data_IF_903811389562
#
_entry.id   IF_903811389562
#
_cell.length_a   1.000
_cell.length_b   1.000
_cell.length_c   1.000
_cell.angle_alpha   90.00
_cell.angle_beta   90.00
_cell.angle_gamma   90.00
#
_symmetry.space_group_name_H-M   'P 1'
#
loop_
_entity.id
_entity.type
_entity.pdbx_description
1 polymer ?
#
# COMPACT_ATOMS: atom_id res chain seq x y z
N UNK A 1 -8.39 24.82 40.96
CA UNK A 1 -8.03 24.43 39.34
C UNK A 1 -9.29 25.25 38.99
N UNK A 2 -9.16 26.23 38.01
CA UNK A 2 -10.08 27.03 37.39
C UNK A 2 -11.00 26.55 36.34
N UNK A 3 -12.11 27.06 36.25
CA UNK A 3 -13.11 26.35 35.03
C UNK A 3 -12.54 26.91 33.72
N UNK A 4 -11.14 27.67 33.14
CA UNK A 4 -10.99 27.58 32.45
C UNK A 4 -9.97 26.93 32.09
N UNK A 5 -9.23 26.22 32.92
CA UNK A 5 -8.41 25.34 32.69
C UNK A 5 -9.14 23.76 32.14
N UNK A 6 -9.84 23.58 32.39
CA UNK A 6 -10.91 22.63 32.42
C UNK A 6 -11.74 22.79 31.17
N UNK A 7 -12.58 24.46 30.33
CA UNK A 7 -12.14 24.25 29.23
C UNK A 7 -11.35 24.15 28.20
N UNK A 8 -9.77 24.71 28.66
CA UNK A 8 -8.89 24.38 27.61
C UNK A 8 -8.54 22.88 27.62
N UNK A 9 -8.53 22.21 28.87
CA UNK A 9 -8.29 21.05 28.52
C UNK A 9 -9.67 20.11 27.65
N UNK A 10 -11.02 20.60 28.04
CA UNK A 10 -11.47 19.79 26.84
C UNK A 10 -11.81 20.03 25.39
N UNK A 11 -11.35 21.60 25.19
CA UNK A 11 -11.01 21.73 23.94
C UNK A 11 -9.83 21.30 23.16
N UNK A 12 -8.96 20.94 24.12
CA UNK A 12 -7.78 19.86 23.05
C UNK A 12 -8.02 18.23 23.24
N UNK A 13 -8.80 18.37 24.06
CA UNK A 13 -9.32 16.55 23.13
C UNK A 13 -10.39 16.11 22.30
N UNK A 14 -10.75 17.49 21.82
CA UNK A 14 -11.92 17.43 20.68
C UNK A 14 -11.13 17.72 19.33
N UNK A 15 -9.58 17.83 19.54
CA UNK A 15 -8.93 17.76 18.16
C UNK A 15 -8.35 16.55 17.69
N UNK A 16 -8.90 15.35 18.38
CA UNK A 16 -9.22 14.61 17.62
C UNK A 16 -9.72 13.95 16.33
N UNK A 17 -8.98 14.54 14.95
CA UNK A 17 -8.49 14.14 13.50
C UNK A 17 -10.01 12.95 13.73
N UNK A 18 -11.28 13.67 12.91
CA UNK A 18 -11.82 13.25 12.16
C UNK A 18 -10.86 13.57 10.61
N UNK A 19 -10.03 12.17 10.22
CA UNK A 19 -9.57 12.56 9.20
C UNK A 19 -10.88 12.94 8.46
N UNK A 20 -11.11 13.90 7.28
CA UNK A 20 -12.19 13.81 6.22
C UNK A 20 -12.01 12.45 6.10
N UNK A 21 -13.32 11.38 5.77
CA UNK A 21 -13.53 10.37 4.92
C UNK A 21 -13.57 11.02 3.43
N UNK A 22 -12.69 11.19 2.78
CA UNK A 22 -12.95 11.60 1.38
C UNK A 22 -14.30 11.26 0.65
N UNK A 23 -15.53 12.02 0.89
CA UNK A 23 -16.77 11.85 0.85
C UNK A 23 -16.41 12.53 -0.40
N UNK A 24 -16.39 12.04 -1.86
CA UNK A 24 -17.23 12.56 -3.06
C UNK A 24 -19.02 12.95 -2.46
N UNK A 25 -18.95 14.22 -2.78
CA UNK A 25 -20.55 15.25 -2.69
C UNK A 25 -21.30 14.68 -3.55
N UNK A 26 -21.27 13.99 -4.90
CA UNK A 26 -21.87 12.99 -5.75
C UNK A 26 -21.96 11.30 -5.33
N UNK A 27 -21.60 10.90 -4.57
CA UNK A 27 -21.48 9.52 -4.46
C UNK A 27 -22.00 9.57 -2.82
N UNK A 28 -23.14 8.97 -2.76
CA UNK A 28 -23.66 9.07 -1.69
C UNK A 28 -23.99 7.73 -0.42
N UNK A 29 -23.68 7.60 0.60
CA UNK A 29 -23.22 6.07 1.41
C UNK A 29 -24.33 4.72 0.60
N UNK A 30 -25.02 5.16 0.30
CA UNK A 30 -26.78 4.58 -0.45
C UNK A 30 -26.33 3.83 -1.69
N UNK A 31 -25.45 4.23 -2.21
CA UNK A 31 -24.72 4.10 -3.26
C UNK A 31 -24.27 2.83 -3.15
N UNK A 32 -24.83 2.48 -4.31
CA UNK A 32 -23.99 0.76 -4.43
C UNK A 32 -22.78 0.16 -4.42
N UNK A 33 -21.99 0.94 -5.01
CA UNK A 33 -20.39 1.25 -5.35
C UNK A 33 -19.89 1.58 -4.13
N UNK A 34 -20.69 2.81 -2.53
CA UNK A 34 -19.92 3.22 -2.49
C UNK A 34 -18.73 2.66 -1.30
N UNK A 35 -18.94 1.51 -0.26
CA UNK A 35 -18.09 1.03 0.60
C UNK A 35 -16.37 1.07 -0.98
N UNK A 36 -16.64 -0.01 -1.61
CA UNK A 36 -15.64 0.16 -2.92
C UNK A 36 -14.48 1.40 -2.90
N UNK A 37 -15.72 2.57 -3.59
CA UNK A 37 -15.19 3.52 -4.00
C UNK A 37 -14.16 4.66 -2.65
N UNK A 38 -15.39 4.67 -1.62
CA UNK A 38 -14.18 4.90 -0.50
C UNK A 38 -13.04 3.95 -0.34
N UNK A 39 -12.79 2.47 -0.11
CA UNK A 39 -11.75 1.95 0.09
C UNK A 39 -10.87 2.27 -1.01
N UNK A 40 -10.85 2.04 -2.04
CA UNK A 40 -10.13 2.57 -3.59
C UNK A 40 -9.45 4.21 -3.24
N UNK A 41 -10.14 5.02 -2.86
CA UNK A 41 -9.98 6.71 -2.58
C UNK A 41 -8.95 6.12 -1.62
N UNK A 42 -9.24 6.27 -0.35
CA UNK A 42 -8.14 5.58 0.90
C UNK A 42 -7.45 4.85 0.76
N UNK A 43 -7.07 4.20 -0.68
CA UNK A 43 -5.77 3.44 -0.92
C UNK A 43 -5.06 4.16 -1.53
N UNK A 44 -5.56 5.36 -2.42
CA UNK A 44 -4.83 6.08 -3.70
C UNK A 44 -5.09 5.81 -4.93
N UNK A 45 -5.90 4.16 -5.23
CA UNK A 45 -6.17 3.73 -5.98
C UNK A 45 -6.81 4.43 -7.48
N UNK A 46 -7.49 4.92 -6.86
CA UNK A 46 -8.63 5.90 -7.48
C UNK A 46 -8.31 7.53 -6.99
N UNK A 47 -8.85 8.39 -7.77
CA UNK A 47 -8.57 9.39 -7.42
C UNK A 47 -10.09 10.25 -8.25
N UNK A 48 -10.50 11.22 -7.48
CA UNK A 48 -11.69 12.06 -8.04
C UNK A 48 -11.03 13.09 -8.79
N UNK A 49 -12.16 14.11 -9.04
CA UNK A 49 -12.05 15.15 -10.34
C UNK A 49 -11.47 16.20 -9.51
N UNK A 50 -10.62 17.19 -9.96
CA UNK A 50 -10.34 18.72 -10.09
C UNK A 50 -11.37 19.09 -8.97
N UNK A 51 -12.46 18.99 -9.59
CA UNK A 51 -13.96 19.88 -9.38
C UNK A 51 -14.40 19.15 -7.56
N UNK A 52 -13.99 17.69 -7.23
CA UNK A 52 -13.83 17.58 -5.90
C UNK A 52 -15.00 15.99 -6.14
N UNK A 53 -15.48 15.83 -7.44
CA UNK A 53 -16.20 14.61 -7.55
C UNK A 53 -15.55 13.63 -8.15
N UNK A 54 -16.63 12.32 -8.20
CA UNK A 54 -16.53 10.62 -8.47
C UNK A 54 -16.75 10.69 -9.87
N UNK A 55 -17.69 11.21 -10.01
CA UNK A 55 -18.27 10.76 -11.79
C UNK A 55 -19.12 9.76 -11.33
N UNK A 56 -19.50 8.59 -10.83
CA UNK A 56 -19.65 7.47 -10.82
C UNK A 56 -20.61 6.80 -12.14
N UNK A 57 -21.22 7.67 -12.53
CA UNK A 57 -21.90 7.04 -13.75
C UNK A 57 -21.35 7.52 -15.34
N UNK A 58 -19.77 8.20 -15.11
CA UNK A 58 -19.18 9.00 -15.79
C UNK A 58 -18.54 7.74 -16.74
N UNK A 59 -18.07 7.47 -18.10
CA UNK A 59 -17.35 6.10 -18.44
C UNK A 59 -15.67 6.50 -18.36
N UNK A 60 -15.31 5.57 -18.07
CA UNK A 60 -13.42 5.44 -17.88
C UNK A 60 -13.09 5.33 -19.20
N UNK A 61 -12.20 6.07 -19.65
CA UNK A 61 -11.10 5.92 -20.99
C UNK A 61 -10.45 4.87 -20.67
N UNK A 62 -9.79 3.85 -21.72
CA UNK A 62 -8.41 3.17 -21.30
C UNK A 62 -7.43 3.26 -20.68
N UNK A 63 -6.80 4.68 -21.08
CA UNK A 63 -5.99 5.66 -20.20
C UNK A 63 -6.22 5.55 -19.17
N UNK A 64 -7.16 5.96 -18.52
CA UNK A 64 -7.24 6.15 -17.26
C UNK A 64 -7.86 5.08 -16.14
N UNK A 65 -8.40 3.75 -17.20
CA UNK A 65 -8.40 2.89 -16.87
C UNK A 65 -6.83 1.44 -16.54
N UNK A 66 -5.81 1.89 -17.76
CA UNK A 66 -4.42 1.36 -17.54
C UNK A 66 -3.80 1.89 -16.09
N UNK A 67 -4.07 3.40 -15.74
CA UNK A 67 -3.32 3.92 -14.52
C UNK A 67 -4.33 3.08 -13.18
N UNK A 68 -5.45 3.43 -12.86
CA UNK A 68 -6.13 2.57 -11.84
C UNK A 68 -5.66 0.81 -12.05
N UNK A 69 -5.64 0.54 -12.82
CA UNK A 69 -5.53 -1.37 -12.76
C UNK A 69 -3.58 -1.56 -12.19
N UNK A 70 -2.71 -0.36 -12.63
CA UNK A 70 -1.53 -0.48 -12.30
C UNK A 70 -1.47 0.39 -10.85
N UNK A 71 -1.94 0.97 -10.52
CA UNK A 71 -2.05 1.36 -9.09
C UNK A 71 -3.14 0.52 -8.46
N UNK A 72 -4.18 -0.16 -8.64
CA UNK A 72 -4.61 -1.13 -8.18
C UNK A 72 -3.48 -2.71 -7.41
N UNK A 73 -2.55 -2.72 -8.48
CA UNK A 73 -1.71 -3.90 -8.51
C UNK A 73 -0.51 -3.12 -7.85
N UNK A 74 -0.22 -1.96 -7.26
CA UNK A 74 1.05 -1.32 -6.41
C UNK A 74 2.17 -1.27 -7.85
N UNK A 75 2.08 -1.24 -8.45
CA UNK A 75 3.00 -1.12 -10.23
C UNK A 75 3.87 0.19 -10.43
N UNK A 76 3.22 1.48 -9.58
CA UNK A 76 3.08 2.39 -10.31
C UNK A 76 4.52 2.85 -10.26
N UNK A 77 5.52 1.92 -9.34
CA UNK A 77 6.92 2.35 -9.60
C UNK A 77 7.85 1.21 -10.54
N UNK A 78 6.99 0.48 -11.13
CA UNK A 78 7.62 -0.57 -11.86
C UNK A 78 8.25 0.19 -13.21
N UNK A 79 9.88 -0.42 -13.53
CA UNK A 79 10.67 0.15 -14.67
C UNK A 79 10.25 -0.65 -15.85
N UNK A 80 9.79 -0.14 -16.87
CA UNK A 80 9.53 -0.70 -18.18
C UNK A 80 11.02 -0.34 -19.08
N UNK A 81 11.84 -1.76 -19.32
CA UNK A 81 12.84 -1.61 -20.01
C UNK A 81 12.35 -1.16 -21.70
N UNK A 82 11.72 -2.19 -22.12
CA UNK A 82 11.75 -1.95 -23.79
C UNK A 82 10.09 -1.31 -23.86
N UNK A 83 9.52 -0.33 -23.91
CA UNK A 83 8.44 0.24 -24.48
C UNK A 83 8.05 -0.08 -25.51
N UNK A 84 6.64 -0.17 -25.85
CA UNK A 84 6.10 -0.24 -26.89
C UNK A 84 5.64 1.18 -27.61
N UNK A 85 5.97 1.57 -28.54
CA UNK A 85 5.73 2.42 -29.29
C UNK A 85 4.12 2.27 -30.27
N UNK A 86 3.78 3.32 -29.37
CA UNK A 86 2.21 3.90 -30.39
C UNK A 86 2.34 4.71 -31.49
N UNK A 87 1.46 5.08 -31.93
CA UNK A 87 1.27 6.29 -33.27
C UNK A 87 0.60 7.29 -32.91
N UNK A 88 -0.66 7.03 -31.81
CA UNK A 88 -2.00 7.46 -31.42
C UNK A 88 -1.07 7.86 -29.21
N UNK A 89 -0.01 8.01 -29.02
CA UNK A 89 -0.15 8.31 -27.81
C UNK A 89 1.91 8.21 -27.86
N UNK A 90 2.49 9.49 -27.40
CA UNK A 90 4.10 10.09 -26.93
C UNK A 90 4.08 9.61 -25.73
N UNK A 91 5.01 9.83 -25.44
CA UNK A 91 6.25 9.86 -24.13
C UNK A 91 5.70 10.91 -23.04
N UNK A 92 5.57 12.14 -23.59
CA UNK A 92 4.70 13.08 -22.87
C UNK A 92 3.25 13.10 -22.16
N UNK A 93 2.66 11.99 -22.83
CA UNK A 93 1.23 11.67 -22.44
C UNK A 93 1.06 10.98 -21.09
N UNK A 94 0.15 11.92 -20.29
CA UNK A 94 0.03 11.42 -18.47
C UNK A 94 0.11 10.00 -18.18
N UNK A 95 -0.54 9.54 -19.09
CA UNK A 95 -1.11 7.99 -18.66
C UNK A 95 0.48 6.90 -19.64
N UNK A 96 0.87 7.47 -20.12
CA UNK A 96 2.19 6.83 -21.33
C UNK A 96 2.48 5.50 -20.38
N UNK A 97 3.50 6.19 -19.59
CA UNK A 97 4.12 5.18 -18.10
C UNK A 97 3.34 4.08 -17.73
N UNK A 98 2.17 4.56 -17.09
CA UNK A 98 0.86 3.37 -16.66
C UNK A 98 0.22 1.92 -17.98
N UNK A 99 0.48 2.83 -19.07
CA UNK A 99 -0.14 2.49 -20.20
C UNK A 99 0.80 0.88 -20.41
N UNK A 100 2.54 1.24 -20.63
CA UNK A 100 3.56 0.66 -20.74
C UNK A 100 3.71 -0.40 -19.71
N UNK A 101 3.47 -0.36 -18.15
CA UNK A 101 3.38 -1.26 -17.51
C UNK A 101 2.44 -2.21 -17.41
N UNK A 102 1.30 -1.89 -18.06
CA UNK A 102 0.08 -2.52 -18.01
C UNK A 102 -0.25 -3.34 -19.22
N UNK A 103 0.97 -2.89 -20.37
CA UNK A 103 1.89 -3.94 -21.39
C UNK A 103 2.37 -4.97 -21.07
N UNK A 104 3.38 -4.49 -20.16
CA UNK A 104 4.50 -4.73 -19.47
C UNK A 104 3.79 -6.32 -18.83
N UNK A 105 2.52 -6.61 -17.84
CA UNK A 105 2.01 -7.39 -17.13
C UNK A 105 0.81 -7.86 -17.77
N UNK A 106 1.27 -8.04 -19.20
CA UNK A 106 -0.19 -8.41 -19.79
C UNK A 106 -1.59 -8.67 -19.32
N UNK A 107 -2.00 -7.06 -18.80
CA UNK A 107 -3.44 -7.10 -18.20
C UNK A 107 -3.84 -6.56 -19.33
N UNK A 108 -3.37 -5.58 -20.55
CA UNK A 108 -3.95 -4.69 -21.30
C UNK A 108 -3.39 -5.28 -23.13
N UNK A 109 -4.13 -5.00 -23.62
CA UNK A 109 -3.71 -5.24 -25.62
C UNK A 109 -3.87 -3.88 -26.24
N UNK A 110 -2.52 -3.77 -27.34
CA UNK A 110 -3.24 -2.83 -28.27
C UNK A 110 -4.03 -2.90 -29.05
N UNK A 111 -4.19 -2.56 -30.73
CA UNK A 111 -5.12 -2.86 -31.73
C UNK A 111 -4.29 -4.63 -32.45
N UNK A 112 -4.91 -4.88 -33.46
CA UNK A 112 -4.93 -6.20 -33.84
C UNK A 112 -2.96 -5.53 -34.71
N UNK A 113 -3.11 -4.27 -35.03
CA UNK A 113 -1.77 -4.20 -35.57
C UNK A 113 -0.77 -3.97 -34.84
N UNK A 114 -1.00 -3.71 -33.28
CA UNK A 114 0.18 -3.22 -32.53
C UNK A 114 0.18 -2.02 -32.81
N UNK A 115 -0.55 -1.10 -33.32
CA UNK A 115 0.31 0.47 -33.96
C UNK A 115 -0.58 1.72 -32.79
N UNK A 116 -1.60 0.94 -32.40
CA UNK A 116 -2.40 2.46 -31.91
C UNK A 116 -3.31 1.64 -30.04
N UNK A 117 -3.23 2.35 -29.88
CA UNK A 117 -3.78 2.58 -28.12
C UNK A 117 -5.32 2.39 -28.11
N UNK A 118 -5.64 3.59 -28.38
CA UNK A 118 -6.56 4.46 -28.13
C UNK A 118 -6.98 4.55 -27.05
N UNK A 119 -6.38 5.72 -26.07
CA UNK A 119 -5.69 6.30 -25.22
C UNK A 119 -7.64 6.71 -24.59
N UNK A 120 -8.03 7.40 -25.23
CA UNK A 120 -9.59 8.15 -24.95
C UNK A 120 -10.62 7.61 -25.43
N UNK A 121 -10.23 6.50 -26.23
CA UNK A 121 -11.97 5.45 -26.34
C UNK A 121 -12.11 5.09 -24.94
N UNK A 122 -13.70 5.28 -24.75
CA UNK A 122 -14.06 4.28 -23.23
C UNK A 122 -13.89 2.65 -23.22
N UNK A 123 -13.40 2.27 -22.17
CA UNK A 123 -13.02 0.89 -22.03
C UNK A 123 -14.47 0.08 -21.74
N UNK A 124 -14.61 -0.72 -22.51
CA UNK A 124 -16.33 -2.02 -22.06
C UNK A 124 -15.66 -2.66 -21.32
N UNK A 125 -16.75 -3.32 -20.51
CA UNK A 125 -17.00 -4.32 -19.82
C UNK A 125 -16.21 -5.56 -19.46
N UNK A 126 -16.25 -5.45 -21.07
CA UNK A 126 -15.35 -7.07 -21.36
C UNK A 126 -13.72 -6.68 -21.16
N UNK A 127 -13.31 -5.18 -21.70
CA UNK A 127 -11.99 -5.08 -21.52
C UNK A 127 -11.53 -5.13 -19.90
N UNK A 128 -12.64 -4.07 -19.07
CA UNK A 128 -11.91 -3.91 -17.71
C UNK A 128 -12.37 -5.68 -17.00
N UNK A 129 -12.81 -6.35 -17.09
CA UNK A 129 -13.07 -7.55 -16.46
C UNK A 129 -11.79 -8.56 -17.49
N UNK A 130 -11.41 -8.26 -18.31
CA UNK A 130 -10.66 -9.28 -19.05
C UNK A 130 -8.78 -8.89 -18.43
N UNK A 131 -8.29 -7.45 -18.29
CA UNK A 131 -8.02 -7.39 -17.59
C UNK A 131 -7.91 -7.64 -15.48
N UNK A 132 -9.14 -7.49 -15.21
CA UNK A 132 -9.10 -7.97 -13.59
C UNK A 132 -8.30 -9.20 -13.80
N UNK A 133 -8.93 -10.31 -14.76
CA UNK A 133 -9.04 -11.85 -14.86
C UNK A 133 -7.29 -12.05 -15.30
N UNK A 134 -6.64 -11.22 -15.97
CA UNK A 134 -5.60 -11.44 -16.54
C UNK A 134 -4.66 -10.79 -15.65
N UNK A 135 -4.76 -10.03 -14.27
CA UNK A 135 -3.96 -9.64 -13.31
C UNK A 135 -3.82 -10.76 -12.25
N UNK A 136 -4.22 -11.94 -13.02
CA UNK A 136 -4.14 -13.16 -11.70
C UNK A 136 -3.92 -14.36 -12.21
N UNK A 137 -3.06 -15.04 -11.21
CA UNK A 137 -2.73 -16.44 -11.53
C UNK A 137 -3.99 -17.10 -11.48
N UNK A 138 -4.38 -17.51 -13.11
CA UNK A 138 -5.81 -18.77 -12.60
C UNK A 138 -5.62 -20.06 -13.72
N UNK A 139 -6.47 -21.24 -13.11
CA UNK A 139 -5.89 -21.95 -13.83
C UNK A 139 -7.16 -21.69 -15.37
N UNK A 140 -6.40 -22.59 -16.47
CA UNK A 140 -7.02 -22.34 -17.84
C UNK A 140 -8.59 -23.25 -17.43
N UNK A 141 -9.95 -22.48 -17.81
CA UNK A 141 -11.18 -23.14 -18.30
C UNK A 141 -11.49 -23.26 -19.97
N UNK A 142 -12.04 -24.68 -19.83
CA UNK A 142 -12.51 -24.69 -21.17
C UNK A 142 -13.83 -23.66 -21.93
N UNK A 143 -13.58 -23.24 -23.14
CA UNK A 143 -15.12 -22.30 -23.51
C UNK A 143 -16.21 -23.01 -23.09
N UNK A 144 -16.38 -24.79 -23.79
CA UNK A 144 -16.98 -25.44 -22.57
C UNK A 144 -17.86 -24.81 -21.31
N UNK A 145 -16.79 -25.27 -20.78
CA UNK A 145 -17.33 -24.57 -19.39
C UNK A 145 -17.57 -22.95 -18.78
N UNK A 146 -17.12 -22.21 -19.43
CA UNK A 146 -17.21 -20.68 -19.55
C UNK A 146 -18.13 -20.57 -20.25
N UNK A 147 -18.91 -21.60 -21.42
CA UNK A 147 -20.74 -21.17 -21.62
C UNK A 147 -21.53 -21.59 -20.50
N UNK A 148 -20.93 -22.96 -20.28
CA UNK A 148 -22.02 -23.58 -19.06
C UNK A 148 -22.27 -22.73 -17.82
N UNK A 149 -21.24 -21.79 -17.48
CA UNK A 149 -21.22 -20.56 -16.60
C UNK A 149 -22.11 -19.60 -16.83
N UNK A 150 -21.85 -19.07 -17.67
CA UNK A 150 -22.27 -18.10 -18.10
C UNK A 150 -23.57 -18.14 -18.84
N UNK A 151 -24.17 -18.70 -19.26
CA UNK A 151 -25.56 -19.09 -19.39
C UNK A 151 -26.88 -19.83 -18.45
N UNK A 152 -26.22 -19.91 -17.21
CA UNK A 152 -26.85 -20.10 -15.93
C UNK A 152 -27.39 -19.23 -15.54
N UNK A 153 -26.34 -17.91 -15.66
CA UNK A 153 -26.62 -16.56 -14.92
C UNK A 153 -26.78 -15.82 -15.90
N UNK A 154 -26.50 -15.84 -17.02
CA UNK A 154 -26.41 -14.17 -17.78
C UNK A 154 -27.68 -14.36 -19.36
N UNK A 155 -28.80 -13.51 -19.19
CA UNK A 155 -29.53 -13.53 -20.41
C UNK A 155 -29.07 -13.10 -21.96
N UNK A 156 -27.79 -12.67 -21.71
CA UNK A 156 -27.31 -11.82 -23.39
C UNK A 156 -26.21 -12.51 -23.70
N UNK A 157 -26.36 -14.19 -22.72
CA UNK A 157 -24.62 -14.52 -23.81
C UNK A 157 -24.44 -14.60 -25.43
N UNK A 158 -25.60 -14.91 -25.86
CA UNK A 158 -25.35 -15.08 -27.47
C UNK A 158 -24.84 -13.42 -27.82
N UNK A 159 -24.53 -12.65 -27.17
CA UNK A 159 -23.62 -11.38 -27.40
C UNK A 159 -22.72 -11.57 -27.05
N UNK A 160 -21.95 -11.98 -26.05
CA UNK A 160 -20.74 -12.23 -25.90
C UNK A 160 -19.75 -12.42 -27.03
N UNK A 161 -18.53 -11.44 -27.33
CA UNK A 161 -17.65 -11.86 -28.14
C UNK A 161 -16.82 -12.83 -27.90
N UNK A 162 -16.65 -13.81 -29.06
CA UNK A 162 -15.70 -15.37 -29.13
C UNK A 162 -14.61 -14.92 -27.69
N UNK A 163 -13.81 -13.96 -27.91
CA UNK A 163 -12.85 -13.68 -27.19
C UNK A 163 -12.95 -13.47 -26.04
N UNK A 164 -14.43 -13.05 -25.72
CA UNK A 164 -14.16 -12.63 -23.83
C UNK A 164 -15.44 -13.60 -23.46
N UNK A 165 -15.67 -14.79 -24.28
CA UNK A 165 -16.07 -16.15 -23.49
C UNK A 165 -15.26 -16.53 -22.29
N UNK A 166 -14.10 -16.94 -22.93
CA UNK A 166 -13.31 -17.12 -21.25
C UNK A 166 -12.67 -16.51 -20.04
N UNK A 167 -12.52 -15.18 -20.22
CA UNK A 167 -12.00 -14.19 -19.67
C UNK A 167 -13.76 -14.19 -18.90
N UNK A 168 -14.82 -14.40 -19.50
CA UNK A 168 -16.14 -14.03 -18.68
C UNK A 168 -16.31 -14.73 -17.82
N UNK A 169 -16.19 -16.10 -18.22
CA UNK A 169 -16.23 -17.48 -17.40
C UNK A 169 -15.33 -16.98 -15.91
N UNK A 170 -14.09 -16.71 -16.48
CA UNK A 170 -12.94 -17.13 -15.11
C UNK A 170 -13.61 -15.93 -14.37
N UNK A 171 -13.96 -14.72 -14.81
CA UNK A 171 -14.30 -13.52 -14.07
C UNK A 171 -15.63 -13.80 -13.18
N UNK A 172 -16.63 -14.87 -13.72
CA UNK A 172 -17.92 -14.99 -12.80
C UNK A 172 -17.29 -16.26 -11.83
N UNK A 173 -16.47 -17.18 -12.22
CA UNK A 173 -16.38 -17.95 -11.02
C UNK A 173 -15.27 -17.29 -10.13
N UNK A 174 -14.90 -15.87 -10.05
CA UNK A 174 -14.02 -15.44 -9.03
C UNK A 174 -14.74 -14.42 -8.82
N UNK A 175 -15.91 -14.32 -9.09
CA UNK A 175 -16.88 -13.22 -7.99
C UNK A 175 -16.37 -12.03 -8.66
N UNK A 176 -16.02 -11.48 -9.77
CA UNK A 176 -15.15 -10.40 -10.10
C UNK A 176 -16.23 -10.02 -11.00
N UNK A 177 -17.42 -10.35 -11.47
CA UNK A 177 -18.58 -9.75 -12.12
C UNK A 177 -19.74 -8.78 -11.18
N UNK A 178 -19.95 -7.12 -11.30
CA UNK A 178 -20.50 -7.20 -10.84
C UNK A 178 -21.82 -6.42 -11.61
N UNK A 179 -22.91 -6.84 -11.21
CA UNK A 179 -24.40 -6.80 -11.42
C UNK A 179 -24.71 -5.53 -11.19
N UNK A 180 -25.37 -4.02 -11.73
CA UNK A 180 -26.25 -3.27 -10.95
C UNK A 180 -27.46 -4.00 -10.24
N UNK A 181 -27.77 -3.59 -9.21
CA UNK A 181 -28.69 -3.68 -8.04
C UNK A 181 -30.24 -3.70 -9.23
N UNK A 182 -30.16 -2.69 -10.01
CA UNK A 182 -31.40 -1.98 -10.56
C UNK A 182 -31.12 -2.79 -11.92
N UNK A 183 -30.69 -3.91 -12.27
CA UNK A 183 -31.18 -4.71 -13.50
C UNK A 183 -32.16 -5.72 -12.97
N UNK A 184 -33.09 -6.08 -13.49
CA UNK A 184 -34.07 -6.78 -13.38
C UNK A 184 -33.94 -8.28 -13.81
N UNK A 185 -33.03 -8.49 -15.34
CA UNK A 185 -32.48 -9.85 -15.33
C UNK A 185 -30.84 -9.01 -15.35
N UNK A 186 -30.07 -10.50 -15.35
CA UNK A 186 -28.74 -10.38 -15.34
C UNK A 186 -28.21 -10.48 -16.47
N UNK A 187 -27.41 -9.24 -16.72
CA UNK A 187 -26.66 -9.02 -17.95
C UNK A 187 -25.63 -8.73 -18.21
N UNK A 188 -24.87 -9.29 -18.89
CA UNK A 188 -23.28 -9.19 -18.98
C UNK A 188 -22.75 -8.17 -19.29
N UNK A 189 -23.52 -7.45 -19.77
CA UNK A 189 -23.45 -6.43 -21.09
C UNK A 189 -21.95 -5.80 -21.48
N UNK A 190 -21.35 -6.66 -22.49
CA UNK A 190 -20.02 -6.60 -22.99
C UNK A 190 -19.13 -5.80 -23.12
N UNK A 191 -19.91 -5.38 -24.11
CA UNK A 191 -19.55 -4.12 -25.11
C UNK A 191 -19.88 -2.69 -24.61
N UNK A 192 -20.41 -2.55 -23.55
CA UNK A 192 -21.23 -1.62 -23.20
C UNK A 192 -20.14 -1.10 -22.47
N UNK A 193 -20.03 0.46 -22.57
CA UNK A 193 -18.99 1.03 -22.12
C UNK A 193 -19.00 0.97 -20.34
N UNK A 194 -17.73 0.92 -19.45
CA UNK A 194 -17.75 0.58 -18.42
C UNK A 194 -17.60 1.69 -17.58
N UNK A 195 -18.73 2.29 -16.82
CA UNK A 195 -18.66 3.30 -15.24
C UNK A 195 -17.96 3.87 -14.48
N UNK A 196 -17.51 4.21 -13.92
CA UNK A 196 -16.57 4.59 -13.02
C UNK A 196 -16.77 4.21 -11.44
N UNK A 197 -18.16 3.50 -11.75
CA UNK A 197 -18.55 2.50 -9.86
C UNK A 197 -18.10 1.08 -10.50
N UNK A 198 -18.65 0.85 -11.60
CA UNK A 198 -18.47 -0.57 -12.31
C UNK A 198 -16.38 -0.49 -11.95
N UNK A 199 -16.34 -0.36 -12.59
CA UNK A 199 -14.43 -0.17 -12.72
C UNK A 199 -14.01 0.28 -11.24
N UNK A 200 -14.41 0.81 -9.79
CA UNK A 200 -14.22 0.57 -9.14
C UNK A 200 -14.64 -0.48 -8.36
N UNK A 201 -15.66 -1.39 -8.83
CA UNK A 201 -16.01 -2.29 -8.23
C UNK A 201 -15.20 -3.76 -8.75
N UNK A 202 -14.80 -3.49 -9.93
CA UNK A 202 -13.83 -4.46 -10.52
C UNK A 202 -12.35 -4.37 -10.24
N UNK A 203 -11.79 -3.65 -10.28
CA UNK A 203 -10.92 -3.22 -9.36
C UNK A 203 -10.65 -3.96 -8.04
N UNK A 204 -11.82 -3.33 -7.28
CA UNK A 204 -11.55 -3.70 -5.46
C UNK A 204 -11.70 -5.43 -5.93
N UNK A 205 -12.45 -6.12 -6.50
CA UNK A 205 -12.59 -7.64 -6.85
C UNK A 205 -11.40 -8.41 -6.85
N UNK A 206 -10.59 -7.54 -7.81
CA UNK A 206 -9.37 -8.09 -8.36
C UNK A 206 -8.39 -7.62 -7.38
N UNK A 207 -8.05 -6.69 -6.37
CA UNK A 207 -7.37 -6.61 -5.79
C UNK A 207 -7.47 -7.94 -4.63
N UNK A 208 -8.47 -7.76 -3.92
CA UNK A 208 -8.75 -9.11 -3.39
C UNK A 208 -8.62 -10.08 -3.51
N UNK A 209 -8.93 -10.43 -5.10
CA UNK A 209 -8.28 -11.98 -5.71
C UNK A 209 -6.54 -11.79 -6.03
N UNK A 210 -6.00 -10.75 -5.73
CA UNK A 210 -4.62 -10.45 -6.16
C UNK A 210 -3.77 -10.97 -4.89
N UNK A 211 -4.40 -10.51 -4.40
CA UNK A 211 -3.59 -11.05 -2.74
C UNK A 211 -2.99 -12.68 -2.60
N UNK A 212 -4.15 -13.44 -3.10
CA UNK A 212 -4.47 -14.65 -3.09
C UNK A 212 -3.55 -15.45 -4.39
N UNK A 213 -3.76 -15.13 -5.53
CA UNK A 213 -3.39 -15.44 -6.78
C UNK A 213 -2.47 -14.27 -7.65
N UNK A 214 -1.77 -13.56 -7.21
CA UNK A 214 -1.17 -12.83 -8.10
C UNK A 214 -0.84 -12.90 -9.40
N UNK A 215 -0.89 -12.23 -10.15
CA UNK A 215 -0.33 -12.43 -12.05
C UNK A 215 1.02 -13.00 -11.86
N UNK A 216 1.79 -14.26 -12.82
CA UNK A 216 2.77 -14.79 -12.53
C UNK A 216 4.10 -13.90 -12.79
N UNK A 217 3.93 -13.06 -13.52
CA UNK A 217 5.54 -11.78 -13.79
C UNK A 217 5.24 -11.06 -12.23
N UNK A 218 4.15 -10.53 -11.52
CA UNK A 218 3.99 -10.06 -10.28
C UNK A 218 4.64 -11.49 -9.15
N UNK A 219 4.20 -12.50 -8.94
CA UNK A 219 4.24 -13.46 -8.63
C UNK A 219 5.95 -13.63 -7.93
N UNK A 220 6.35 -13.84 -9.60
CA UNK A 220 7.90 -14.34 -9.20
C UNK A 220 9.27 -13.09 -8.91
N UNK A 221 8.72 -11.84 -9.39
CA UNK A 221 8.83 -10.66 -9.09
C UNK A 221 9.21 -10.35 -7.22
N UNK A 222 7.91 -10.86 -6.60
CA UNK A 222 8.04 -10.91 -5.41
C UNK A 222 8.88 -12.08 -4.39
N UNK A 223 8.66 -13.18 -5.07
CA UNK A 223 9.16 -14.15 -4.52
C UNK A 223 10.82 -13.72 -4.58
N UNK A 224 11.34 -13.43 -5.99
CA UNK A 224 12.86 -13.02 -5.40
C UNK A 224 13.20 -11.81 -4.48
N UNK A 225 12.38 -11.32 -3.65
CA UNK A 225 12.25 -10.17 -2.51
C UNK A 225 12.07 -11.36 -1.10
N UNK A 226 11.69 -12.89 -1.13
CA UNK A 226 11.94 -13.24 0.06
C UNK A 226 12.98 -13.59 0.70
N UNK A 227 12.71 -13.85 2.15
CA UNK A 227 13.96 -13.91 2.66
C UNK A 227 13.47 -14.02 4.33
N UNK A 228 14.73 -14.65 5.28
CA UNK A 228 14.42 -15.12 6.75
C UNK A 228 14.66 -13.17 7.26
N UNK A 229 13.56 -13.29 8.50
CA UNK A 229 14.59 -12.39 9.32
C UNK A 229 13.31 -12.09 10.29
N UNK A 230 13.02 -10.97 10.75
CA UNK A 230 12.26 -10.76 11.89
C UNK A 230 10.94 -10.40 11.46
N UNK A 231 9.77 -10.80 11.94
CA UNK A 231 8.14 -11.15 11.16
C UNK A 231 7.64 -10.14 11.97
N UNK A 232 7.12 -9.19 10.99
CA UNK A 232 6.17 -8.19 11.77
C UNK A 232 4.90 -8.53 11.41
N UNK A 233 4.34 -8.82 12.83
CA UNK A 233 3.09 -9.45 12.62
C UNK A 233 1.57 -8.32 12.23
N UNK A 234 1.78 -7.45 12.12
CA UNK A 234 1.19 -6.25 12.08
C UNK A 234 0.85 -5.75 10.54
N UNK A 235 2.21 -6.04 10.08
CA UNK A 235 2.41 -6.23 8.07
C UNK A 235 1.55 -6.71 7.43
N UNK A 236 1.43 -6.19 6.11
CA UNK A 236 -0.14 -6.29 5.49
C UNK A 236 0.33 -6.51 4.11
N UNK A 237 0.04 -7.08 3.07
CA UNK A 237 0.66 -6.70 1.88
C UNK A 237 -0.74 -6.73 0.68
N UNK A 238 -0.40 -5.68 0.20
CA UNK A 238 -1.87 -5.51 -1.11
C UNK A 238 -1.11 -5.28 -2.34
N UNK A 239 -1.50 -6.55 -3.36
CA UNK A 239 -0.47 -6.01 -4.38
C UNK A 239 0.97 -6.52 -4.48
N UNK A 240 1.56 -5.58 -5.08
CA UNK A 240 2.87 -5.48 -4.54
C UNK A 240 3.48 -5.08 -3.32
N UNK A 241 2.68 -3.90 -2.82
CA UNK A 241 2.88 -3.00 -1.62
C UNK A 241 3.03 -3.86 -0.43
N UNK A 242 3.94 -3.85 0.15
CA UNK A 242 4.15 -4.62 1.73
C UNK A 242 4.01 -3.02 2.40
N UNK A 243 2.80 -3.21 3.60
CA UNK A 243 2.53 -1.96 4.37
C UNK A 243 3.13 -2.32 5.86
N UNK A 244 3.95 -1.51 6.45
CA UNK A 244 4.25 -1.73 8.01
C UNK A 244 3.38 -0.21 8.44
N UNK A 245 2.49 -0.87 9.87
CA UNK A 245 1.42 -0.12 10.34
C UNK A 245 2.19 0.88 11.34
N UNK A 246 1.32 1.91 11.43
CA UNK A 246 1.76 3.36 12.45
C UNK A 246 1.93 2.48 13.79
N UNK A 247 2.80 2.45 14.57
CA UNK A 247 2.15 2.10 15.95
C UNK A 247 3.04 0.76 15.91
N UNK A 248 3.59 0.21 14.65
CA UNK A 248 4.54 -1.48 14.83
C UNK A 248 6.16 -0.53 15.60
N UNK A 249 6.61 -1.82 16.72
CA UNK A 249 7.73 -1.51 17.45
C UNK A 249 8.71 -2.84 16.69
N UNK A 250 9.63 -1.80 16.11
CA UNK A 250 11.34 -2.82 15.33
C UNK A 250 12.78 -3.02 15.89
N UNK A 251 12.68 -3.88 16.09
CA UNK A 251 14.20 -4.00 16.75
C UNK A 251 15.49 -2.62 15.75
N UNK A 252 15.95 -2.53 16.50
CA UNK A 252 16.90 -1.69 16.02
C UNK A 252 18.52 -1.96 16.55
N UNK A 253 19.46 -1.71 15.95
CA UNK A 253 21.27 -1.57 16.11
C UNK A 253 21.93 -0.11 16.29
N UNK A 254 22.18 0.58 17.10
CA UNK A 254 22.49 1.43 17.47
C UNK A 254 24.17 1.54 16.95
N UNK A 255 24.48 2.46 16.26
CA UNK A 255 25.96 2.52 15.94
C UNK A 255 26.94 3.86 16.42
N UNK A 256 25.67 4.26 17.20
CA UNK A 256 26.77 5.37 18.34
C UNK A 256 26.70 5.31 19.71
N UNK A 257 27.81 5.46 20.43
CA UNK A 257 27.16 5.43 22.13
C UNK A 257 26.24 6.50 22.25
N UNK A 258 24.97 6.85 23.16
CA UNK A 258 24.51 7.60 23.52
C UNK A 258 24.35 7.25 25.09
N UNK A 259 24.22 8.33 25.80
CA UNK A 259 24.04 8.73 27.29
C UNK A 259 22.91 9.63 27.87
N UNK A 260 22.00 9.67 28.58
CA UNK A 260 21.29 10.47 29.48
C UNK A 260 22.29 11.59 30.05
N UNK A 261 23.62 10.72 30.24
CA UNK A 261 24.36 11.71 31.17
C UNK A 261 25.65 12.90 30.75
N UNK A 262 25.64 12.31 29.51
CA UNK A 262 26.95 13.17 28.77
C UNK A 262 26.75 13.22 27.44
N UNK A 263 25.22 13.41 26.61
CA UNK A 263 24.80 13.10 25.25
C UNK A 263 23.92 14.65 25.46
N UNK A 264 24.15 15.12 24.76
CA UNK A 264 23.13 16.64 24.15
C UNK A 264 22.25 16.70 23.14
N UNK A 265 21.15 17.04 23.69
CA UNK A 265 19.65 17.14 22.66
C UNK A 265 20.33 17.84 21.40
N UNK A 266 19.41 17.62 20.10
CA UNK A 266 20.07 17.44 18.97
C UNK A 266 21.25 16.60 18.41
N UNK A 267 21.87 15.74 18.86
CA UNK A 267 23.12 14.98 18.56
C UNK A 267 22.37 14.20 17.39
N UNK A 268 23.31 14.07 16.13
CA UNK A 268 22.93 13.55 15.10
C UNK A 268 23.24 11.90 15.84
N UNK A 269 22.58 11.27 15.66
CA UNK A 269 22.89 9.62 15.87
C UNK A 269 22.56 8.62 14.54
N UNK A 270 23.72 7.40 14.87
CA UNK A 270 23.09 6.47 13.57
C UNK A 270 22.59 5.18 14.09
N UNK A 271 21.84 4.63 13.63
CA UNK A 271 21.76 2.85 13.94
C UNK A 271 21.64 2.38 12.68
N UNK A 272 21.12 0.97 12.35
CA UNK A 272 20.87 -0.01 11.70
C UNK A 272 20.09 -1.04 11.79
N UNK A 273 19.36 -1.49 10.36
CA UNK A 273 17.95 -2.65 10.82
C UNK A 273 19.29 -3.89 11.00
N UNK A 274 18.97 -4.94 12.44
CA UNK A 274 19.70 -6.05 12.37
C UNK A 274 20.06 -7.25 11.86
N UNK A 275 18.50 -7.36 11.23
CA UNK A 275 17.95 -8.09 10.17
C UNK A 275 16.56 -7.87 9.27
N UNK A 276 16.90 -8.63 8.54
CA UNK A 276 15.50 -8.35 7.15
C UNK A 276 14.46 -8.32 8.45
N UNK A 277 13.53 -7.33 8.19
CA UNK A 277 12.03 -6.92 8.46
C UNK A 277 11.07 -8.25 7.33
N UNK A 278 10.32 -8.70 7.99
CA UNK A 278 9.58 -9.59 6.77
C UNK A 278 8.37 -9.24 7.26
N UNK A 279 7.35 -9.64 6.10
CA UNK A 279 5.83 -10.02 6.20
C UNK A 279 6.10 -11.80 6.96
N UNK A 280 4.64 -11.99 7.27
CA UNK A 280 4.15 -13.45 7.39
C UNK A 280 4.43 -14.33 6.29
N UNK A 281 4.23 -13.97 4.73
CA UNK A 281 4.92 -14.81 3.86
C UNK A 281 6.32 -14.63 3.71
N UNK A 282 6.84 -14.24 4.38
CA UNK A 282 8.77 -14.07 4.20
C UNK A 282 8.97 -12.60 3.28
N UNK A 283 7.82 -11.93 2.85
CA UNK A 283 8.47 -10.54 1.72
C UNK A 283 9.19 -9.68 2.84
N UNK A 284 10.51 -9.38 1.81
CA UNK A 284 11.12 -8.57 2.82
C UNK A 284 10.79 -7.24 2.55
N UNK A 285 10.67 -6.32 3.76
CA UNK A 285 9.88 -4.65 3.88
C UNK A 285 11.61 -4.23 3.64
N UNK A 286 12.23 -4.58 4.66
CA UNK A 286 13.66 -3.77 5.02
C UNK A 286 14.87 -4.73 5.36
N UNK A 287 15.88 -4.28 4.95
CA UNK A 287 16.91 -5.26 4.66
C UNK A 287 17.54 -4.98 5.82
N UNK A 288 18.82 -5.90 6.38
CA UNK A 288 19.44 -6.06 7.18
C UNK A 288 20.59 -5.28 6.58
N UNK A 289 20.99 -4.28 7.72
CA UNK A 289 22.56 -3.11 7.76
C UNK A 289 21.80 -2.35 6.74
N UNK A 290 20.45 -1.76 6.36
CA UNK A 290 19.68 -1.12 5.74
C UNK A 290 20.13 0.66 7.17
N UNK A 291 20.55 1.57 6.40
CA UNK A 291 21.37 2.27 7.58
C UNK A 291 20.19 3.13 8.05
N UNK A 292 20.30 3.81 9.39
CA UNK A 292 19.02 4.60 10.25
C UNK A 292 19.70 5.88 10.15
N UNK A 293 19.41 6.76 10.25
CA UNK A 293 19.83 7.99 11.12
C UNK A 293 18.59 8.81 11.59
N UNK A 294 19.01 9.66 12.87
CA UNK A 294 18.07 10.07 13.94
C UNK A 294 18.78 11.62 14.56
N UNK A 295 17.61 11.95 15.25
CA UNK A 295 18.03 13.10 16.42
C UNK A 295 17.69 12.45 17.73
N UNK A 296 18.67 12.77 18.53
CA UNK A 296 18.44 12.72 20.08
C UNK A 296 17.29 13.94 20.29
N UNK A 297 16.14 13.79 20.57
CA UNK A 297 15.20 14.96 21.04
C UNK A 297 14.98 15.41 22.36
N UNK A 298 15.47 14.57 23.55
CA UNK A 298 15.25 14.47 24.68
C UNK A 298 16.55 14.04 25.71
N UNK A 299 16.84 14.86 26.55
CA UNK A 299 18.00 14.04 27.78
C UNK A 299 17.51 14.61 28.75
N UNK A 300 17.61 14.35 29.84
CA UNK A 300 17.21 14.08 31.02
C UNK A 300 18.65 13.87 32.07
N UNK A 301 19.36 13.51 32.55
CA UNK A 301 20.57 13.54 33.37
C UNK A 301 19.52 12.73 34.60
N UNK A 302 19.87 11.15 35.09
CA UNK A 302 19.56 10.64 36.91
C UNK A 302 19.92 11.39 37.83
N UNK A 303 19.20 11.88 38.78
CA UNK A 303 19.31 12.52 40.03
C UNK A 303 19.20 11.54 41.12
N UNK A 304 20.18 11.24 41.80
CA UNK A 304 19.86 10.92 43.43
C UNK A 304 18.44 10.72 44.15
N UNK A 305 17.80 9.84 44.26
CA UNK A 305 16.53 9.83 44.78
C UNK A 305 15.09 10.73 44.47
N UNK A 306 15.58 11.01 42.94
CA UNK A 306 14.52 12.40 42.58
C UNK A 306 14.22 11.22 41.10
N UNK A 307 15.11 10.99 40.13
CA UNK A 307 14.42 10.63 39.15
C UNK A 307 15.32 9.91 38.15
N UNK A 308 14.87 8.79 37.67
CA UNK A 308 16.08 8.26 36.11
C UNK A 308 16.18 8.90 35.42
N UNK A 309 17.26 8.87 34.65
CA UNK A 309 17.64 9.56 32.78
C UNK A 309 16.64 9.12 32.10
N UNK A 310 16.37 9.82 31.39
CA UNK A 310 15.72 9.81 30.20
C UNK A 310 15.94 10.58 28.97
N UNK A 311 16.61 9.44 27.78
CA UNK A 311 16.65 9.49 26.84
C UNK A 311 15.97 9.30 25.44
N UNK A 312 15.67 10.13 24.76
CA UNK A 312 14.45 10.02 23.61
C UNK A 312 15.12 10.38 22.43
N UNK A 313 14.87 9.67 21.39
CA UNK A 313 15.67 9.60 19.87
C UNK A 313 14.46 9.43 19.08
N UNK A 314 14.52 10.17 18.16
CA UNK A 314 13.96 10.06 16.56
C UNK A 314 14.32 9.75 15.92
N UNK A 315 13.77 8.82 15.07
CA UNK A 315 14.45 8.65 13.77
C UNK A 315 13.72 9.61 12.62
N UNK A 316 14.76 10.07 11.68
CA UNK A 316 14.32 10.55 10.74
C UNK A 316 13.53 9.82 8.98
N UNK A 317 15.18 9.02 8.95
CA UNK A 317 15.36 8.65 7.79
C UNK A 317 15.86 7.36 7.60
N UNK A 318 15.86 6.39 6.77
CA UNK A 318 16.55 5.05 6.48
C UNK A 318 17.32 5.79 4.70
N UNK A 319 18.28 4.56 4.99
CA UNK A 319 18.96 4.44 3.63
C UNK A 319 19.32 3.04 3.45
N UNK A 320 18.81 2.68 2.29
CA UNK A 320 18.78 1.35 2.08
C UNK A 320 19.54 1.34 1.28
N UNK A 321 19.59 -0.09 1.02
CA UNK A 321 21.20 -0.65 0.15
C UNK A 321 20.94 -0.70 -1.03
N UNK A 322 20.07 -0.46 -1.56
CA UNK A 322 19.70 0.90 -3.49
C UNK A 322 19.89 2.12 -3.08
N UNK A 323 20.66 2.51 -2.25
CA UNK A 323 21.00 4.33 -1.73
C UNK A 323 19.70 5.25 -2.22
N UNK A 324 18.63 4.58 -1.66
CA UNK A 324 17.60 5.35 -1.70
C UNK A 324 17.72 5.30 0.12
N UNK A 325 17.17 7.09 -0.25
CA UNK A 325 17.15 7.72 0.74
C UNK A 325 15.54 8.30 1.26
N UNK A 326 14.96 7.37 2.24
CA UNK A 326 13.21 7.92 2.47
C UNK A 326 13.23 8.10 3.82
N UNK A 327 12.06 8.74 4.05
CA UNK A 327 11.62 8.86 5.59
C UNK A 327 11.30 7.95 6.15
N UNK A 328 11.58 7.37 7.62
CA UNK A 328 11.48 6.37 8.18
C UNK A 328 11.35 7.17 9.86
N UNK A 329 9.78 7.49 10.44
CA UNK A 329 10.02 8.25 11.22
C UNK A 329 9.46 7.46 12.50
N UNK A 330 10.15 7.44 13.23
CA UNK A 330 9.92 6.66 14.34
C UNK A 330 10.69 7.41 15.77
N UNK A 331 9.81 6.66 16.83
CA UNK A 331 10.92 7.24 18.62
C UNK A 331 11.32 5.99 18.86
N UNK A 332 12.65 6.08 19.11
CA UNK A 332 13.12 5.17 19.71
C UNK A 332 13.40 5.07 21.24
N UNK A 333 12.88 3.79 21.93
CA UNK A 333 12.83 3.67 23.34
C UNK A 333 14.19 2.65 23.98
N UNK A 334 14.65 2.87 24.75
CA UNK A 334 16.11 2.31 25.15
C UNK A 334 15.64 1.50 26.29
N UNK A 335 15.08 0.15 26.35
CA UNK A 335 14.20 -0.51 27.64
C UNK A 335 15.86 -1.66 27.75
N UNK A 336 16.13 -1.69 29.32
CA UNK A 336 17.21 -1.66 29.60
C UNK A 336 16.50 -3.47 30.34
N UNK A 337 16.10 -4.47 30.10
CA UNK A 337 15.28 -5.24 30.85
C UNK A 337 16.37 -5.91 32.00
N UNK A 338 16.00 -5.84 33.09
CA UNK A 338 16.37 -5.66 34.45
C UNK A 338 15.35 -6.30 35.40
N UNK A 339 15.85 -7.09 36.46
CA UNK A 339 15.41 -7.21 37.51
C UNK A 339 15.20 -6.22 38.31
N UNK A 340 14.03 -6.45 39.05
CA UNK A 340 12.52 -5.21 39.60
C UNK A 340 13.39 -4.52 40.59
N UNK A 341 14.25 -6.02 41.30
CA UNK A 341 15.50 -5.50 42.18
C UNK A 341 16.86 -4.58 42.43
N UNK A 342 16.96 -5.10 41.43
CA UNK A 342 18.36 -3.79 40.30
C UNK A 342 18.01 -3.30 39.87
N UNK A 343 17.14 -2.60 39.85
CA UNK A 343 16.29 -1.17 38.97
C UNK A 343 15.80 0.04 40.48
N UNK A 344 15.32 -0.51 41.26
CA UNK A 344 15.50 -0.59 42.97
C UNK A 344 16.41 0.21 43.37
N UNK A 345 17.39 -0.91 43.67
CA UNK A 345 18.52 -0.30 44.12
C UNK A 345 19.86 0.97 43.67
N UNK A 346 19.89 0.30 42.06
CA UNK A 346 20.12 1.69 41.23
C UNK A 346 19.34 2.96 41.47
N UNK A 347 18.34 3.12 41.62
CA UNK A 347 17.58 3.96 41.63
C UNK A 347 17.66 4.60 42.83
N UNK A 348 17.87 4.04 44.07
CA UNK A 348 17.85 4.11 45.13
C UNK A 348 19.34 5.22 45.38
N UNK A 349 20.45 4.25 44.69
CA UNK A 349 21.69 4.79 45.25
C UNK A 349 22.16 5.79 44.12
N UNK A 350 22.41 5.69 42.67
CA UNK A 350 22.45 6.50 41.52
C UNK A 350 21.91 7.29 40.87
N UNK A 351 20.71 7.26 40.89
CA UNK A 351 19.86 7.60 40.24
C UNK A 351 19.88 7.16 38.60
N UNK A 352 19.43 6.20 37.96
CA UNK A 352 20.04 5.33 36.69
C UNK A 352 19.53 6.28 35.69
N UNK A 353 20.83 6.07 35.09
CA UNK A 353 21.38 6.68 33.42
C UNK A 353 20.72 5.96 32.72
N UNK A 354 20.08 6.74 31.61
CA UNK A 354 19.65 5.49 30.20
C UNK A 354 21.16 5.63 29.47
N UNK A 355 21.27 4.34 28.56
CA UNK A 355 22.56 4.75 27.78
C UNK A 355 22.16 3.32 27.00
N UNK A 356 22.93 3.69 25.77
CA UNK A 356 22.76 2.39 24.66
C UNK A 356 24.21 2.42 24.11
N UNK A 357 25.24 1.32 24.26
CA UNK A 357 26.46 1.40 23.59
C UNK A 357 26.15 1.07 22.19
N UNK A 358 27.33 1.19 21.77
CA UNK A 358 27.33 0.84 20.01
C UNK A 358 27.35 -0.28 19.99
N UNK A 359 26.50 -0.82 18.80
CA UNK A 359 26.01 -2.46 18.09
C UNK A 359 24.86 -2.58 19.76
N UNK A 360 24.51 -1.76 20.67
CA UNK A 360 24.08 -1.80 21.58
C UNK A 360 22.27 -1.95 20.99
N UNK A 361 21.26 -2.86 21.70
CA UNK A 361 20.02 -2.78 20.90
C UNK A 361 18.89 -1.97 21.91
N UNK A 362 18.00 -1.07 20.63
CA UNK A 362 16.89 -0.35 21.14
C UNK A 362 15.71 -0.95 20.05
N UNK A 363 14.52 -0.52 20.59
CA UNK A 363 13.50 -1.00 20.02
C UNK A 363 12.79 0.54 19.11
N UNK A 364 12.27 0.70 18.15
CA UNK A 364 12.02 2.13 17.53
C UNK A 364 10.18 1.47 17.46
N UNK A 365 9.87 2.92 17.88
CA UNK A 365 8.23 2.69 17.41
C UNK A 365 7.55 3.98 16.34
N UNK A 366 7.11 3.10 15.46
CA UNK A 366 6.77 4.23 13.95
C UNK A 366 5.93 4.84 14.47
N UNK A 367 6.25 6.17 13.86
CA UNK A 367 5.01 7.00 13.85
C UNK A 367 4.10 7.66 12.82
N UNK A 368 4.30 6.81 11.53
CA UNK A 368 4.10 6.78 10.24
C UNK A 368 4.09 5.17 10.02
N UNK A 369 3.03 5.20 9.17
CA UNK A 369 2.75 3.93 8.00
C UNK A 369 4.49 3.47 7.30
N UNK A 370 5.06 2.66 6.76
CA UNK A 370 6.12 2.60 5.95
C UNK A 370 5.20 1.68 5.03
N UNK A 371 5.44 2.19 3.38
CA UNK A 371 4.86 1.05 2.42
C UNK A 371 5.73 1.10 1.36
N UNK A 372 6.21 -0.67 1.18
CA UNK A 372 7.53 -0.84 0.23
C UNK A 372 6.93 -1.77 -0.90
N UNK A 373 7.83 -1.89 -2.04
CA UNK A 373 6.98 -2.25 -3.42
C UNK A 373 8.27 -3.27 -3.21
N UNK A 374 7.17 -4.33 -2.83
CA UNK A 374 7.85 -5.78 -2.91
C UNK A 374 8.64 -6.30 -4.13
N UNK A 375 8.31 -5.44 -5.34
CA UNK A 375 9.40 -6.29 -6.24
C UNK A 375 10.71 -5.72 -6.73
N UNK A 376 11.15 -4.45 -6.10
CA UNK A 376 12.04 -3.81 -6.03
C UNK A 376 12.99 -3.13 -4.60
N UNK A 377 11.88 -3.08 -3.48
CA UNK A 377 12.57 -2.84 -2.64
C UNK A 377 12.57 -1.17 -2.03
N UNK A 378 11.65 -0.42 -2.98
CA UNK A 378 11.59 0.90 -2.84
C UNK A 378 10.38 1.44 -2.04
N UNK A 379 10.69 2.42 -0.97
CA UNK A 379 10.51 3.03 -0.28
C UNK A 379 9.61 4.17 -0.29
N UNK A 380 7.86 4.06 -0.97
CA UNK A 380 6.84 5.02 -0.46
C UNK A 380 7.35 6.35 0.28
N UNK A 381 7.18 7.01 -0.25
CA UNK A 381 7.04 8.41 0.74
C UNK A 381 5.74 9.26 0.09
N UNK A 382 5.24 9.24 1.27
CA UNK A 382 4.00 9.93 1.32
C UNK A 382 3.81 11.31 2.00
#
# INVERSE_FOLDING_TARGET
>A
MNKLLKMILSAVIFCFTLMPAIAYPDVDETYWAYPQINMLTEKGVIIGYPDGTFKPDANVTRAEFAAMAIRALGQEHTKVVQPVHFTDIDEEHWAYSDIQKALYFDLISCDKNGELFRPDDSVSRAESLTVAVNALTTETITPAKAKEVLEKKYIDTHTIPEWFVIPAGKAEILGMVVIMPSAKDAELAAERPATRAEVAAILFNMMEQAKLNPNAKLAEAMRKKTGEGFVIEEATVQGSIGTIPEGTFVPIKMNSYLSSQTTEGGVVYTARIPQNYVTREHYILLRENDKLQGQVLQVQPGKYFVRNGILVLKNNIVTTENDQIAPLIGVAEIKKDRNWWMKFVRWAFKGEQQEVMTNGDAYMKLLKPIKVDLTNGWIYIE
#
